data_IF_293828068262
#
_entry.id   IF_293828068262
#
_cell.length_a   1.000
_cell.length_b   1.000
_cell.length_c   1.000
_cell.angle_alpha   90.00
_cell.angle_beta   90.00
_cell.angle_gamma   90.00
#
_symmetry.space_group_name_H-M   'P 1'
#
loop_
_entity.id
_entity.type
_entity.pdbx_description
1 polymer ?
#
# COMPACT_ATOMS: atom_id res chain seq x y z
N UNK A 1 -9.81 -4.48 -13.83
CA UNK A 1 -9.46 -3.89 -14.86
C UNK A 1 -9.52 -4.73 -16.34
N UNK A 2 -10.73 -5.63 -16.35
CA UNK A 2 -11.47 -6.43 -17.76
C UNK A 2 -12.44 -6.01 -18.06
N UNK A 3 -12.27 -5.63 -19.79
CA UNK A 3 -13.05 -5.40 -20.57
C UNK A 3 -14.26 -5.49 -20.34
N UNK A 4 -14.20 -6.98 -20.11
CA UNK A 4 -15.37 -7.58 -19.59
C UNK A 4 -16.68 -6.96 -18.13
N UNK A 5 -15.46 -6.51 -17.08
CA UNK A 5 -16.24 -6.19 -16.06
C UNK A 5 -17.04 -4.71 -16.19
N UNK A 6 -16.35 -4.02 -16.98
CA UNK A 6 -17.20 -2.73 -17.48
C UNK A 6 -19.02 -3.33 -18.57
N UNK A 7 -18.78 -4.60 -19.03
CA UNK A 7 -19.60 -4.95 -19.64
C UNK A 7 -20.94 -5.08 -18.82
N UNK A 8 -20.59 -6.02 -17.68
CA UNK A 8 -21.56 -6.27 -16.52
C UNK A 8 -21.91 -5.06 -15.57
N UNK A 9 -21.22 -4.04 -15.29
CA UNK A 9 -21.67 -2.49 -14.83
C UNK A 9 -22.37 -1.73 -15.79
N UNK A 10 -22.19 -1.91 -17.35
CA UNK A 10 -22.64 -0.75 -18.35
C UNK A 10 -24.41 -1.54 -18.54
N UNK A 11 -24.39 -3.09 -18.39
CA UNK A 11 -25.49 -3.32 -19.02
C UNK A 11 -26.27 -3.00 -17.80
N UNK A 12 -26.12 -3.74 -15.92
CA UNK A 12 -26.74 -3.06 -15.42
C UNK A 12 -27.22 -1.70 -15.14
N UNK A 13 -26.69 -0.73 -15.34
CA UNK A 13 -27.08 0.56 -15.79
C UNK A 13 -27.57 0.89 -17.01
N UNK A 14 -27.27 0.84 -17.75
CA UNK A 14 -27.91 0.46 -19.05
C UNK A 14 -28.12 -0.94 -19.88
N UNK A 15 -29.34 -1.29 -19.44
CA UNK A 15 -29.43 -2.95 -20.44
C UNK A 15 -29.68 -2.59 -21.48
N UNK A 16 -29.26 -3.43 -22.26
CA UNK A 16 -29.36 -3.98 -23.75
C UNK A 16 -27.97 -2.62 -24.32
N UNK A 17 -27.68 -1.45 -23.57
CA UNK A 17 -26.63 -0.38 -24.90
C UNK A 17 -25.30 -1.19 -25.32
N UNK A 18 -25.19 -2.34 -24.45
CA UNK A 18 -23.73 -2.93 -25.50
C UNK A 18 -24.25 -4.31 -25.75
N UNK A 19 -25.52 -4.77 -26.11
CA UNK A 19 -26.14 -5.75 -26.52
C UNK A 19 -25.62 -6.99 -25.19
N UNK A 20 -25.66 -8.77 -26.11
CA UNK A 20 -25.33 -9.41 -25.05
C UNK A 20 -24.10 -9.70 -24.80
N UNK A 21 -23.74 -10.24 -23.58
CA UNK A 21 -22.09 -10.66 -23.05
C UNK A 21 -21.23 -11.30 -24.41
N UNK A 22 -22.19 -12.42 -25.28
CA UNK A 22 -21.17 -12.99 -26.18
C UNK A 22 -20.82 -12.37 -27.20
N UNK A 23 -21.63 -10.86 -28.15
CA UNK A 23 -21.59 -10.32 -28.77
C UNK A 23 -20.52 -8.59 -28.40
N UNK A 24 -20.78 -8.62 -27.50
CA UNK A 24 -19.68 -7.85 -26.69
C UNK A 24 -18.52 -7.93 -26.68
N UNK A 25 -18.43 -9.28 -26.13
CA UNK A 25 -16.83 -10.38 -26.15
C UNK A 25 -16.19 -9.91 -27.38
N UNK A 26 -17.12 -10.43 -28.31
CA UNK A 26 -16.85 -10.62 -29.82
C UNK A 26 -16.07 -9.27 -29.58
N UNK A 27 -17.20 -8.88 -30.10
CA UNK A 27 -17.14 -6.94 -30.58
C UNK A 27 -15.99 -6.42 -30.33
N UNK A 28 -15.61 -6.03 -28.55
CA UNK A 28 -15.23 -5.19 -28.18
C UNK A 28 -14.00 -5.66 -27.01
N UNK A 29 -14.51 -6.80 -26.27
CA UNK A 29 -13.76 -7.29 -25.14
C UNK A 29 -12.20 -8.14 -25.87
N UNK A 30 -12.47 -9.02 -26.91
CA UNK A 30 -11.53 -10.20 -27.88
C UNK A 30 -10.33 -9.01 -28.35
N UNK A 31 -10.85 -7.80 -29.23
CA UNK A 31 -10.26 -7.49 -29.80
C UNK A 31 -9.21 -6.02 -29.03
N UNK A 32 -9.86 -6.00 -27.68
CA UNK A 32 -8.97 -5.06 -27.02
C UNK A 32 -8.19 -5.71 -26.65
N UNK A 33 -8.50 -6.27 -25.34
CA UNK A 33 -7.37 -7.31 -24.46
C UNK A 33 -6.40 -7.80 -25.45
N UNK A 34 -6.75 -9.04 -26.89
CA UNK A 34 -6.10 -9.61 -27.44
C UNK A 34 -5.01 -9.19 -28.00
N UNK A 35 -5.56 -8.33 -29.03
CA UNK A 35 -5.19 -7.57 -30.36
C UNK A 35 -4.62 -6.10 -29.76
N UNK A 36 -4.82 -5.96 -28.84
CA UNK A 36 -4.73 -4.27 -28.30
C UNK A 36 -5.33 -3.44 -29.44
N UNK A 37 -6.61 -3.39 -29.76
CA UNK A 37 -7.04 -3.00 -30.71
C UNK A 37 -7.83 -1.42 -30.43
N UNK A 38 -6.95 -0.60 -30.87
CA UNK A 38 -6.85 1.27 -30.50
C UNK A 38 -8.19 1.85 -31.08
N UNK A 39 -8.63 1.22 -31.88
CA UNK A 39 -10.07 1.52 -32.45
C UNK A 39 -11.19 1.02 -31.83
N UNK A 40 -11.43 -0.62 -31.74
CA UNK A 40 -12.68 -0.59 -31.14
C UNK A 40 -12.34 -0.02 -29.56
N UNK A 41 -10.87 0.28 -28.69
CA UNK A 41 -11.14 0.92 -27.75
C UNK A 41 -11.73 2.01 -27.63
N UNK A 42 -11.73 3.10 -28.40
CA UNK A 42 -11.95 4.63 -29.11
C UNK A 42 -13.39 4.48 -29.01
N UNK A 43 -13.97 3.55 -30.12
CA UNK A 43 -15.47 3.22 -29.93
C UNK A 43 -16.02 2.75 -28.85
N UNK A 44 -15.81 2.04 -28.03
CA UNK A 44 -16.32 1.52 -26.49
C UNK A 44 -16.37 2.70 -25.88
N UNK A 45 -15.13 3.37 -25.98
CA UNK A 45 -15.07 4.27 -25.19
C UNK A 45 -16.36 5.75 -25.32
N UNK A 46 -16.52 6.40 -26.48
CA UNK A 46 -17.53 7.21 -26.96
C UNK A 46 -18.72 6.45 -26.87
N UNK A 47 -19.13 5.14 -26.72
CA UNK A 47 -20.68 4.98 -26.31
C UNK A 47 -20.50 4.65 -25.21
N UNK A 48 -19.91 4.84 -23.89
CA UNK A 48 -20.22 4.70 -22.32
C UNK A 48 -19.52 5.81 -22.14
N UNK A 49 -18.91 6.87 -22.41
CA UNK A 49 -18.59 8.71 -22.17
C UNK A 49 -19.66 9.08 -21.38
N UNK A 50 -21.06 8.95 -22.01
CA UNK A 50 -22.06 10.06 -21.62
C UNK A 50 -22.30 9.38 -20.25
N UNK A 51 -22.09 8.21 -19.72
CA UNK A 51 -22.82 7.58 -18.62
C UNK A 51 -21.90 7.74 -17.46
N UNK A 52 -20.38 7.80 -17.84
CA UNK A 52 -18.81 7.65 -17.09
C UNK A 52 -18.68 9.00 -16.84
N UNK A 53 -18.70 9.69 -15.18
CA UNK A 53 -18.07 11.41 -14.60
C UNK A 53 -16.89 10.29 -13.86
N UNK A 54 -15.98 10.59 -14.55
CA UNK A 54 -14.75 10.00 -14.02
C UNK A 54 -13.89 11.19 -13.93
N UNK A 55 -13.82 11.92 -12.55
CA UNK A 55 -13.01 12.90 -12.48
C UNK A 55 -12.03 12.61 -11.58
N UNK A 56 -10.53 12.82 -11.33
CA UNK A 56 -9.19 12.58 -11.07
C UNK A 56 -9.09 13.92 -10.28
N UNK A 57 -8.30 13.97 -8.97
CA UNK A 57 -7.69 14.80 -8.11
C UNK A 57 -6.91 16.17 -8.98
N UNK A 58 -6.45 15.76 -10.00
CA UNK A 58 -5.52 16.58 -11.11
C UNK A 58 -6.84 17.14 -11.80
N UNK A 59 -7.83 17.21 -11.73
CA UNK A 59 -8.71 17.74 -13.10
C UNK A 59 -8.48 19.68 -12.20
N UNK A 60 -8.46 20.19 -13.15
CA UNK A 60 -7.98 21.67 -12.43
C UNK A 60 -9.57 22.47 -12.01
N UNK A 61 -10.39 21.76 -12.44
CA UNK A 61 -12.26 22.57 -11.70
C UNK A 61 -11.87 21.68 -10.23
N UNK A 62 -11.20 20.96 -10.08
CA UNK A 62 -10.92 20.61 -8.42
C UNK A 62 -9.83 20.90 -7.64
N UNK A 63 -8.95 21.23 -8.63
CA UNK A 63 -7.46 21.23 -7.63
C UNK A 63 -7.43 22.99 -6.99
N UNK A 64 -8.07 23.56 -7.35
CA UNK A 64 -8.14 25.01 -6.63
C UNK A 64 -8.09 25.43 -4.88
N UNK A 65 -8.34 24.08 -4.61
CA UNK A 65 -8.73 23.92 -3.12
C UNK A 65 -7.74 22.91 -2.35
N UNK A 66 -6.55 22.33 -3.43
CA UNK A 66 -5.98 21.34 -2.87
C UNK A 66 -4.37 21.68 -2.75
N UNK A 67 -3.59 21.53 -1.57
CA UNK A 67 -2.31 21.57 -1.44
C UNK A 67 -1.30 20.77 -2.20
N UNK A 68 -0.38 21.20 -2.36
CA UNK A 68 0.66 20.54 -3.35
C UNK A 68 0.67 19.14 -2.52
N UNK A 69 0.86 17.80 -3.23
CA UNK A 69 1.30 16.70 -2.50
C UNK A 69 2.30 16.35 -2.95
N UNK A 70 3.54 15.90 -2.16
CA UNK A 70 4.92 15.43 -2.57
C UNK A 70 5.36 13.96 -1.92
N UNK A 71 5.20 12.90 -3.05
CA UNK A 71 5.70 11.91 -2.35
C UNK A 71 7.27 11.17 -2.72
N UNK A 72 7.51 10.56 -2.18
CA UNK A 72 8.83 9.93 -1.92
C UNK A 72 9.41 9.03 -1.41
N UNK A 73 10.30 8.23 -1.99
CA UNK A 73 10.50 6.52 -1.56
C UNK A 73 11.55 7.34 -0.24
N UNK A 74 11.76 6.42 1.23
CA UNK A 74 12.57 6.37 1.93
C UNK A 74 13.19 4.97 2.04
N UNK A 75 14.17 5.20 1.49
CA UNK A 75 14.90 3.72 1.60
C UNK A 75 15.92 3.06 3.03
N UNK A 76 15.61 2.24 3.54
CA UNK A 76 15.85 1.95 4.60
C UNK A 76 16.87 0.68 4.71
N UNK A 77 18.47 0.72 5.22
CA UNK A 77 18.65 -0.76 5.31
C UNK A 77 18.55 -1.86 5.95
N UNK A 78 18.89 -3.31 5.67
CA UNK A 78 18.39 -4.03 6.41
C UNK A 78 19.57 -3.85 7.71
N UNK A 79 18.99 -4.54 9.53
CA UNK A 79 20.12 -4.92 9.84
C UNK A 79 20.84 -5.89 10.02
N UNK A 80 22.12 -6.36 10.09
CA UNK A 80 22.45 -7.31 9.98
C UNK A 80 21.71 -9.08 10.52
N UNK A 81 21.04 -9.26 11.08
CA UNK A 81 19.80 -9.83 11.98
C UNK A 81 18.76 -10.20 10.86
N UNK A 82 18.19 -9.30 10.29
CA UNK A 82 17.45 -8.46 9.39
C UNK A 82 17.71 -9.00 8.47
N UNK A 83 18.87 -9.35 7.39
CA UNK A 83 19.74 -10.18 6.38
C UNK A 83 19.68 -11.54 6.69
N UNK A 84 20.23 -11.59 7.85
CA UNK A 84 20.48 -13.13 8.20
C UNK A 84 19.12 -13.78 8.10
N UNK A 85 18.19 -13.31 8.34
CA UNK A 85 16.97 -14.31 8.63
C UNK A 85 16.44 -13.84 7.15
N UNK A 86 16.44 -12.60 6.57
CA UNK A 86 16.00 -12.70 5.00
C UNK A 86 16.56 -13.86 4.36
N UNK A 87 17.46 -14.00 4.12
CA UNK A 87 18.20 -15.07 3.46
C UNK A 87 18.31 -16.50 3.93
N UNK A 88 17.71 -16.78 5.00
CA UNK A 88 17.46 -18.33 5.17
C UNK A 88 15.94 -18.01 5.38
N UNK A 89 15.02 -17.99 5.49
CA UNK A 89 13.46 -17.59 5.08
C UNK A 89 13.58 -17.37 3.44
N UNK A 90 14.10 -16.68 2.58
CA UNK A 90 14.34 -17.21 1.03
C UNK A 90 15.01 -18.36 0.58
N UNK A 91 15.92 -18.78 1.32
CA UNK A 91 16.45 -20.34 1.11
C UNK A 91 15.36 -21.51 1.57
N UNK A 92 14.77 -21.27 2.23
CA UNK A 92 13.65 -22.46 2.67
C UNK A 92 12.86 -22.20 1.45
N UNK A 93 11.83 -21.16 1.55
CA UNK A 93 10.73 -20.95 1.01
C UNK A 93 10.82 -21.27 -0.70
N UNK A 94 11.93 -20.75 -1.23
CA UNK A 94 12.08 -21.34 -2.15
C UNK A 94 12.85 -22.89 -2.85
N UNK A 95 13.44 -23.64 -2.02
CA UNK A 95 13.13 -25.08 -2.04
C UNK A 95 11.91 -25.25 -2.05
N UNK A 96 10.95 -24.89 -1.34
CA UNK A 96 9.87 -25.62 -0.60
C UNK A 96 8.91 -25.36 -2.16
N UNK A 97 8.99 -24.26 -2.74
CA UNK A 97 8.67 -24.06 -4.02
C UNK A 97 8.42 -24.41 -5.54
N UNK A 98 9.75 -24.88 -5.29
CA UNK A 98 10.45 -25.70 -6.51
C UNK A 98 9.64 -26.90 -6.76
N UNK A 99 9.02 -27.45 -5.80
CA UNK A 99 8.12 -28.65 -5.88
C UNK A 99 6.89 -28.70 -5.79
N UNK A 100 6.33 -27.62 -5.39
CA UNK A 100 5.04 -27.42 -5.53
C UNK A 100 4.38 -26.60 -6.86
N UNK A 101 2.74 -27.15 -6.89
CA UNK A 101 2.28 -27.01 -8.13
C UNK A 101 0.43 -26.35 -7.36
N UNK A 102 -0.43 -25.53 -8.05
CA UNK A 102 -0.99 -25.37 -8.15
C UNK A 102 -1.49 -24.36 -6.74
N UNK A 103 -2.48 -24.61 -6.15
CA UNK A 103 -2.57 -23.84 -4.64
C UNK A 103 -1.84 -24.13 -4.21
N UNK A 104 -1.25 -25.03 -3.72
CA UNK A 104 0.11 -25.13 -2.44
C UNK A 104 1.13 -24.07 -3.07
N UNK A 105 1.18 -24.10 -4.10
CA UNK A 105 2.14 -22.99 -4.68
C UNK A 105 1.61 -21.61 -4.07
N UNK A 106 0.99 -21.50 -4.45
CA UNK A 106 0.55 -19.91 -4.27
C UNK A 106 0.57 -19.69 -2.44
N UNK A 107 -0.24 -20.62 -1.94
CA UNK A 107 -0.18 -20.39 -0.59
C UNK A 107 1.36 -20.35 0.34
N UNK A 108 2.48 -20.99 -0.19
CA UNK A 108 3.75 -20.67 -0.29
C UNK A 108 4.20 -19.64 -0.27
N UNK A 109 4.28 -18.98 -1.81
CA UNK A 109 4.44 -17.81 -2.02
C UNK A 109 3.86 -16.71 -1.42
N UNK A 110 2.51 -16.31 -0.97
CA UNK A 110 2.19 -15.45 -0.09
C UNK A 110 2.37 -15.82 1.42
N UNK A 111 2.83 -17.01 2.04
CA UNK A 111 3.62 -17.34 3.31
C UNK A 111 5.24 -16.46 3.08
N UNK A 112 5.56 -16.83 2.19
CA UNK A 112 7.08 -16.42 2.05
C UNK A 112 6.99 -14.56 2.18
N UNK A 113 5.58 -13.74 0.97
CA UNK A 113 5.72 -12.78 1.12
C UNK A 113 5.77 -11.89 2.44
N UNK A 114 4.42 -12.51 3.13
CA UNK A 114 4.33 -12.19 4.58
C UNK A 114 5.44 -12.48 5.47
N UNK A 115 6.47 -13.23 5.73
CA UNK A 115 6.92 -13.56 6.45
C UNK A 115 8.42 -12.63 5.98
N UNK A 116 8.52 -12.44 4.98
CA UNK A 116 10.36 -11.40 4.46
C UNK A 116 9.52 -9.22 4.76
N UNK A 117 8.28 -9.10 4.65
CA UNK A 117 7.64 -8.25 4.88
C UNK A 117 7.75 -7.83 6.23
N UNK A 118 7.49 -9.11 7.21
CA UNK A 118 7.34 -8.99 8.29
C UNK A 118 9.51 -8.81 9.15
N UNK A 119 9.80 -9.45 8.04
CA UNK A 119 11.19 -9.74 8.28
C UNK A 119 12.20 -8.37 8.27
N UNK A 120 11.56 -7.27 7.13
CA UNK A 120 11.48 -5.99 6.72
C UNK A 120 10.92 -4.94 7.86
N UNK A 121 10.11 -5.07 8.27
CA UNK A 121 9.16 -4.46 9.43
C UNK A 121 9.96 -4.27 10.67
N UNK A 122 10.28 -5.61 11.54
CA UNK A 122 10.88 -5.70 12.65
C UNK A 122 11.53 -7.45 12.52
N UNK A 123 12.57 -7.60 13.21
CA UNK A 123 13.00 -9.33 13.64
C UNK A 123 11.69 -9.57 14.84
N UNK A 124 11.64 -9.08 16.01
CA UNK A 124 10.71 -9.67 16.60
C UNK A 124 9.33 -9.70 16.25
N UNK A 125 8.90 -9.05 15.18
CA UNK A 125 7.50 -9.04 14.40
C UNK A 125 7.86 -10.45 13.60
N UNK A 126 8.58 -10.84 13.06
CA UNK A 126 8.48 -11.83 12.27
C UNK A 126 8.77 -13.29 13.54
N UNK A 127 9.92 -13.22 14.46
CA UNK A 127 9.95 -14.29 15.52
C UNK A 127 8.80 -14.61 16.25
N UNK A 128 8.12 -13.55 16.30
CA UNK A 128 6.84 -13.63 17.75
C UNK A 128 7.48 -13.43 19.22
N UNK A 129 8.54 -12.59 18.77
CA UNK A 129 9.31 -12.12 20.24
C UNK A 129 8.36 -11.23 21.46
N UNK A 130 7.85 -11.05 22.84
CA UNK A 130 7.21 -10.92 23.30
C UNK A 130 7.49 -9.30 23.84
N UNK A 131 6.69 -8.39 24.19
CA UNK A 131 7.10 -7.15 24.54
C UNK A 131 7.62 -5.87 23.64
N UNK A 132 8.41 -4.94 23.97
CA UNK A 132 8.70 -4.04 23.32
C UNK A 132 9.80 -4.38 21.97
N UNK A 133 9.47 -3.06 21.24
CA UNK A 133 10.44 -3.07 19.74
C UNK A 133 11.89 -3.04 19.90
N UNK A 134 13.03 -3.58 20.58
CA UNK A 134 14.23 -3.60 20.31
C UNK A 134 14.83 -2.74 18.86
N UNK A 135 15.81 -2.36 19.55
CA UNK A 135 16.45 -1.48 18.63
C UNK A 135 17.36 -2.12 17.01
N UNK A 136 16.35 -2.80 16.43
CA UNK A 136 17.32 -4.30 16.01
C UNK A 136 16.46 -4.11 14.05
N UNK A 137 15.56 -2.49 14.15
CA UNK A 137 15.58 -2.29 12.17
C UNK A 137 15.42 -1.24 11.74
N UNK A 138 15.70 -1.22 10.65
CA UNK A 138 16.25 -0.16 9.97
C UNK A 138 14.91 0.86 9.50
N UNK A 139 13.86 0.48 9.40
CA UNK A 139 12.57 0.87 9.19
C UNK A 139 12.11 1.61 10.49
N UNK A 140 12.81 0.89 11.30
CA UNK A 140 11.68 1.66 12.91
C UNK A 140 12.84 2.58 13.66
N UNK A 141 13.99 2.37 13.50
CA UNK A 141 14.87 3.89 13.45
C UNK A 141 14.63 4.70 12.30
N UNK A 142 14.39 4.61 11.48
CA UNK A 142 14.04 6.04 10.24
C UNK A 142 13.08 6.69 10.60
N UNK A 143 11.59 5.13 10.99
CA UNK A 143 10.41 5.97 11.33
C UNK A 143 10.45 7.38 12.95
N UNK A 144 11.37 7.12 13.47
CA UNK A 144 11.43 7.59 14.60
C UNK A 144 12.23 8.49 14.48
N UNK A 145 13.50 8.72 14.12
CA UNK A 145 14.01 9.54 13.27
C UNK A 145 12.98 11.05 12.68
N UNK A 146 12.44 10.58 11.31
CA UNK A 146 11.57 11.52 10.77
C UNK A 146 10.18 11.83 11.38
N UNK A 147 9.93 10.87 12.85
CA UNK A 147 8.74 11.28 13.54
C UNK A 147 9.43 12.33 14.62
N UNK A 148 10.14 12.42 15.06
CA UNK A 148 11.02 13.29 16.28
C UNK A 148 11.28 14.80 15.70
N UNK A 149 11.77 14.33 14.24
CA UNK A 149 12.02 15.89 13.32
C UNK A 149 10.17 16.52 13.06
N UNK A 150 9.32 15.45 12.72
CA UNK A 150 7.68 16.23 12.28
C UNK A 150 7.47 16.96 13.28
N UNK A 151 7.43 15.86 15.11
CA UNK A 151 7.02 16.23 16.33
C UNK A 151 7.61 17.61 16.87
N UNK A 152 8.56 18.09 16.27
CA UNK A 152 9.46 18.81 17.21
C UNK A 152 9.36 20.64 16.02
N UNK A 153 8.47 20.63 14.82
CA UNK A 153 8.12 21.11 14.08
C UNK A 153 7.08 21.47 14.10
N UNK A 154 6.37 20.87 15.20
CA UNK A 154 4.39 21.18 15.70
C UNK A 154 3.74 20.27 14.33
N UNK A 155 4.28 19.13 13.97
CA UNK A 155 3.75 18.65 12.40
C UNK A 155 2.79 17.24 12.63
N UNK A 156 2.07 17.01 11.94
CA UNK A 156 0.87 15.95 12.75
C UNK A 156 1.16 14.55 11.48
N UNK A 157 1.05 13.44 11.91
CA UNK A 157 1.71 11.88 11.30
C UNK A 157 0.38 11.25 11.04
N UNK A 158 0.38 10.82 9.57
CA UNK A 158 -0.19 9.15 9.83
C UNK A 158 0.74 8.24 9.21
N UNK A 159 0.64 6.82 10.38
CA UNK A 159 1.22 6.32 9.76
C UNK A 159 0.62 4.66 9.39
N UNK A 160 0.99 4.53 8.34
CA UNK A 160 0.42 3.14 8.28
C UNK A 160 1.00 1.84 8.04
N UNK A 161 0.49 1.19 8.11
CA UNK A 161 1.17 -0.46 8.54
C UNK A 161 -0.15 -1.49 8.22
N UNK A 162 -0.03 -2.33 7.27
CA UNK A 162 -0.57 -3.73 6.79
C UNK A 162 -1.09 -4.80 8.20
N UNK A 163 -0.20 -4.82 9.19
CA UNK A 163 -0.12 -5.37 10.27
C UNK A 163 -0.79 -4.88 11.61
N UNK A 164 -1.47 -5.15 11.88
CA UNK A 164 -2.47 -4.46 13.55
C UNK A 164 -1.69 -4.93 14.45
N UNK A 165 -0.67 -6.25 14.75
CA UNK A 165 0.31 -6.10 15.83
C UNK A 165 1.57 -5.42 15.72
N UNK A 166 1.88 -4.96 14.24
CA UNK A 166 3.07 -3.85 14.03
C UNK A 166 2.33 -2.47 14.51
N UNK A 167 1.22 -2.61 14.32
CA UNK A 167 0.88 -0.76 14.60
C UNK A 167 0.74 -0.78 15.99
N UNK A 168 0.06 -1.84 17.01
CA UNK A 168 0.74 -2.14 18.49
C UNK A 168 1.80 -1.58 18.80
N UNK A 169 2.86 -2.54 18.48
CA UNK A 169 4.31 -2.28 18.86
C UNK A 169 4.95 -0.59 18.40
N UNK A 170 4.38 -0.71 17.56
CA UNK A 170 4.67 1.25 16.89
C UNK A 170 3.79 1.68 17.86
N UNK A 171 3.08 1.98 18.12
CA UNK A 171 2.54 2.71 19.15
C UNK A 171 2.94 2.84 20.50
N UNK A 172 3.84 1.31 20.92
CA UNK A 172 4.19 1.62 22.32
C UNK A 172 5.36 2.15 21.71
N UNK A 173 6.77 1.89 21.18
CA UNK A 173 7.98 2.22 20.44
C UNK A 173 7.73 4.27 20.77
N UNK A 174 6.66 4.55 19.90
CA UNK A 174 6.53 5.70 19.30
C UNK A 174 6.39 6.60 20.80
N UNK A 175 5.27 5.82 21.41
CA UNK A 175 5.02 6.50 22.87
C UNK A 175 6.25 7.20 23.98
N UNK A 176 7.01 5.97 23.91
CA UNK A 176 7.89 6.07 24.68
C UNK A 176 8.94 6.70 24.13
N UNK A 177 9.56 7.20 23.08
CA UNK A 177 9.97 8.11 22.35
C UNK A 177 10.06 9.10 22.14
N UNK A 178 9.01 10.11 21.43
CA UNK A 178 8.37 11.11 21.69
C UNK A 178 7.56 11.91 22.37
N UNK A 179 7.38 11.37 23.87
CA UNK A 179 6.79 11.33 25.04
C UNK A 179 5.52 12.03 24.61
N UNK A 180 4.74 11.30 23.93
CA UNK A 180 3.23 11.56 23.67
C UNK A 180 2.09 10.87 23.48
N UNK A 181 1.13 10.96 23.65
CA UNK A 181 -0.10 9.99 23.31
C UNK A 181 0.16 9.51 21.28
N UNK A 182 0.32 8.37 21.35
CA UNK A 182 0.33 7.78 20.51
C UNK A 182 -1.14 7.23 19.86
N UNK A 183 -1.86 7.82 18.78
CA UNK A 183 -3.59 7.08 18.52
C UNK A 183 -3.20 5.95 17.97
N UNK A 184 -4.58 4.98 18.07
CA UNK A 184 -3.86 3.66 17.12
C UNK A 184 -5.69 3.27 16.47
N UNK A 185 -5.68 3.18 15.38
CA UNK A 185 -7.07 2.67 14.76
C UNK A 185 -6.61 1.57 14.35
N UNK A 186 -7.36 0.10 14.61
CA UNK A 186 -7.59 -1.16 13.51
C UNK A 186 -8.93 -1.77 13.64
N UNK A 187 -9.00 -2.52 13.13
CA UNK A 187 -10.39 -3.33 12.55
C UNK A 187 -11.39 -3.33 13.66
N UNK A 188 -10.40 -3.64 14.54
CA UNK A 188 -11.73 -4.55 15.65
C UNK A 188 -11.74 -2.96 16.51
N UNK A 189 -11.29 -2.05 16.40
CA UNK A 189 -11.71 -0.67 17.18
C UNK A 189 -13.16 -0.05 17.04
N UNK A 190 -14.01 -0.32 17.71
CA UNK A 190 -15.51 0.08 18.08
C UNK A 190 -15.28 1.45 17.38
N UNK A 191 -17.04 2.01 16.98
CA UNK A 191 -17.15 3.12 15.91
C UNK A 191 -17.43 4.26 17.17
N UNK A 192 -17.62 4.17 18.18
CA UNK A 192 -17.90 5.45 18.94
C UNK A 192 -16.25 5.78 19.66
N UNK A 193 -15.19 4.74 19.91
CA UNK A 193 -13.53 5.02 20.22
C UNK A 193 -13.36 5.28 18.75
N UNK A 194 -13.56 5.26 17.68
CA UNK A 194 -13.35 5.43 16.53
C UNK A 194 -13.29 7.05 16.25
N UNK A 195 -14.88 7.07 16.63
CA UNK A 195 -14.79 8.49 16.37
C UNK A 195 -14.07 9.66 17.03
N UNK A 196 -14.07 9.48 18.37
CA UNK A 196 -13.32 9.95 19.50
C UNK A 196 -11.91 9.93 19.23
N UNK A 197 -11.30 9.15 18.51
CA UNK A 197 -9.81 9.49 18.35
C UNK A 197 -9.51 10.08 17.13
N UNK A 198 -10.72 10.25 16.01
CA UNK A 198 -10.62 10.93 14.53
C UNK A 198 -10.71 12.48 15.60
N UNK A 199 -11.99 12.88 16.38
CA UNK A 199 -12.14 14.12 16.86
C UNK A 199 -10.95 14.85 17.33
N UNK A 200 -10.52 13.63 18.48
CA UNK A 200 -9.06 14.16 19.26
C UNK A 200 -7.80 14.47 18.23
N UNK A 201 -7.79 12.99 17.62
CA UNK A 201 -6.42 14.00 16.45
C UNK A 201 -6.77 15.11 15.44
N UNK A 202 -7.88 15.68 14.82
CA UNK A 202 -8.38 16.45 14.50
C UNK A 202 -8.24 17.62 15.12
N UNK A 203 -8.03 17.57 16.82
CA UNK A 203 -8.57 18.60 17.42
C UNK A 203 -7.28 19.49 17.48
N UNK A 204 -5.82 18.93 16.83
CA UNK A 204 -4.28 19.26 16.42
C UNK A 204 -4.08 19.86 18.02
N UNK A 205 -4.11 18.95 18.91
CA UNK A 205 -3.63 19.31 20.39
C UNK A 205 -1.68 18.73 20.23
N UNK A 206 -1.19 19.36 20.80
CA UNK A 206 0.27 18.60 20.89
C UNK A 206 0.37 17.89 21.76
N UNK A 207 -0.59 16.80 22.30
CA UNK A 207 -0.81 15.80 23.25
C UNK A 207 -0.79 14.37 21.83
N UNK A 208 -1.22 14.65 21.02
CA UNK A 208 -1.62 13.47 19.86
C UNK A 208 -1.18 13.69 18.71
N UNK A 209 0.09 14.05 18.51
CA UNK A 209 0.88 14.39 17.07
C UNK A 209 0.73 12.83 16.33
N UNK A 210 0.58 11.61 16.54
CA UNK A 210 1.00 10.82 16.02
C UNK A 210 -0.58 9.98 15.97
N UNK A 211 -0.81 9.30 14.26
CA UNK A 211 -2.16 8.30 14.75
C UNK A 211 -1.72 7.22 13.55
N UNK A 212 -1.68 6.04 14.23
CA UNK A 212 -1.69 4.75 13.68
C UNK A 212 -2.45 4.35 13.35
N UNK A 213 -2.59 3.30 11.36
CA UNK A 213 -3.74 3.29 11.06
C UNK A 213 -3.13 1.28 10.32
N UNK A 214 -4.01 0.69 10.60
CA UNK A 214 -3.72 -0.92 10.38
C UNK A 214 -5.04 -1.17 9.78
N UNK A 215 -5.81 -0.61 9.09
CA UNK A 215 -7.15 -0.73 7.99
C UNK A 215 -6.66 -0.81 6.74
N UNK A 216 -7.66 -2.10 6.11
CA UNK A 216 -7.34 -2.67 4.98
C UNK A 216 -7.83 -0.99 4.61
N UNK A 217 -7.88 -0.97 2.95
CA UNK A 217 -8.46 0.34 2.11
C UNK A 217 -9.90 -0.88 1.49
N UNK A 218 -10.96 0.08 2.22
CA UNK A 218 -12.13 -0.75 1.46
C UNK A 218 -13.76 -0.30 2.48
N UNK A 219 -13.21 0.07 4.25
CA UNK A 219 -14.74 0.38 4.58
C UNK A 219 -14.60 2.02 4.85
N UNK A 220 -14.02 2.51 5.56
CA UNK A 220 -14.26 3.77 6.14
C UNK A 220 -13.66 5.02 6.31
N UNK A 221 -14.38 5.99 5.41
CA UNK A 221 -14.34 7.51 4.93
C UNK A 221 -13.28 8.35 6.48
N UNK A 222 -13.31 8.24 6.44
CA UNK A 222 -11.85 9.18 7.76
C UNK A 222 -11.47 10.20 7.23
N UNK A 223 -12.05 11.59 7.80
CA UNK A 223 -11.41 12.68 7.80
C UNK A 223 -10.34 12.75 8.60
N UNK A 224 -8.92 13.01 7.82
CA UNK A 224 -7.64 13.22 8.84
C UNK A 224 -6.93 14.45 8.28
N UNK A 225 -7.50 15.39 7.96
CA UNK A 225 -6.88 16.58 7.36
C UNK A 225 -5.73 17.35 8.31
N UNK A 226 -5.66 16.96 9.82
CA UNK A 226 -4.63 17.54 10.74
C UNK A 226 -3.11 17.12 10.11
N UNK A 227 -3.30 16.10 9.58
CA UNK A 227 -1.94 15.43 8.86
C UNK A 227 -1.49 16.13 8.11
N UNK A 228 -0.22 16.19 8.00
CA UNK A 228 0.90 16.76 6.93
C UNK A 228 1.52 16.00 6.00
N UNK A 229 1.92 14.96 7.08
CA UNK A 229 3.16 14.00 6.90
C UNK A 229 2.02 12.84 7.32
N UNK A 230 2.50 11.98 5.86
CA UNK A 230 1.59 10.26 5.55
C UNK A 230 2.79 9.25 5.70
N UNK A 231 3.47 8.19 6.26
CA UNK A 231 4.15 7.48 6.51
C UNK A 231 3.61 6.07 6.07
N UNK A 232 3.74 5.38 4.94
CA UNK A 232 3.70 4.21 4.84
C UNK A 232 4.96 3.37 5.68
N UNK A 233 4.62 2.56 6.37
CA UNK A 233 5.79 1.82 6.88
C UNK A 233 6.01 0.42 6.10
N UNK A 234 4.93 0.06 5.98
CA UNK A 234 4.98 -1.76 5.17
C UNK A 234 4.14 -1.05 3.80
N UNK A 235 4.13 -1.61 2.49
CA UNK A 235 3.83 -1.53 1.42
C UNK A 235 2.71 -1.66 1.02
N UNK A 236 1.39 -1.68 0.98
CA UNK A 236 0.75 -1.92 -0.07
C UNK A 236 0.71 -1.87 -1.56
N UNK A 237 1.13 -3.23 -1.95
CA UNK A 237 1.57 -3.34 -3.54
C UNK A 237 0.21 -3.32 -4.59
N UNK A 238 -0.83 -2.97 -3.86
CA UNK A 238 -2.10 -2.37 -4.28
C UNK A 238 -2.02 -0.62 -4.27
N UNK A 239 -1.65 -0.10 -5.45
CA UNK A 239 -1.74 1.60 -5.65
C UNK A 239 -3.26 2.10 -4.62
N UNK A 240 -4.20 1.35 -5.74
CA UNK A 240 -5.56 2.09 -5.12
C UNK A 240 -5.88 2.09 -3.44
N UNK A 241 -5.04 0.65 -3.20
CA UNK A 241 -5.25 0.97 -1.65
C UNK A 241 -4.40 1.79 -0.99
N UNK A 242 -3.20 2.17 -1.22
CA UNK A 242 -2.35 2.68 -0.78
C UNK A 242 -2.73 4.85 -0.91
N UNK A 243 -3.52 4.44 -2.15
CA UNK A 243 -3.59 6.20 -2.62
C UNK A 243 -5.01 6.54 -1.97
N UNK A 244 -5.65 5.02 -1.68
CA UNK A 244 -6.89 5.46 -0.34
C UNK A 244 -6.53 5.67 0.71
N UNK A 245 -5.67 5.19 1.29
CA UNK A 245 -4.62 5.68 2.28
C UNK A 245 -3.97 6.91 2.69
N UNK A 246 -3.33 7.42 1.97
CA UNK A 246 -2.80 8.66 1.60
C UNK A 246 -4.28 9.39 1.38
N UNK A 247 -4.82 9.31 0.82
CA UNK A 247 -6.17 10.83 0.37
C UNK A 247 -7.84 10.42 1.56
N UNK A 248 -7.00 10.22 2.89
CA UNK A 248 -7.57 10.34 4.45
C UNK A 248 -7.02 11.49 5.07
N UNK A 249 -5.55 11.98 4.39
CA UNK A 249 -4.96 12.99 5.01
C UNK A 249 -5.30 14.18 3.58
N UNK A 250 -5.01 13.72 2.62
CA UNK A 250 -5.30 14.60 1.21
C UNK A 250 -6.90 14.84 0.66
N UNK A 251 -7.52 15.79 1.53
CA UNK A 251 -9.32 15.83 1.36
C UNK A 251 -9.25 17.50 1.56
N UNK A 252 -10.24 17.83 0.82
CA UNK A 252 -11.27 19.19 0.81
C UNK A 252 -11.14 19.42 2.17
N UNK A 253 -10.37 20.60 2.88
CA UNK A 253 -10.50 21.53 4.44
C UNK A 253 -8.52 21.03 4.73
N UNK A 254 -7.90 20.56 3.88
CA UNK A 254 -6.57 20.08 3.79
C UNK A 254 -6.22 21.71 3.56
N UNK A 255 -5.07 22.69 4.41
CA UNK A 255 -4.00 24.13 4.04
C UNK A 255 -3.16 23.64 3.68
N UNK A 256 -2.34 22.60 4.30
CA UNK A 256 -0.72 22.53 4.31
C UNK A 256 -0.25 21.34 3.41
N UNK A 257 0.65 21.67 2.34
CA UNK A 257 1.65 20.76 1.89
C UNK A 257 1.32 19.16 2.19
N UNK A 258 1.38 18.73 1.74
CA UNK A 258 1.10 16.83 2.45
C UNK A 258 2.56 16.01 1.73
N UNK A 259 3.77 15.94 2.78
CA UNK A 259 4.46 14.54 2.10
C UNK A 259 4.37 13.30 2.60
N UNK A 260 4.17 12.49 2.11
CA UNK A 260 3.93 11.29 1.69
C UNK A 260 5.12 10.51 1.55
N UNK A 261 5.98 9.37 2.58
CA UNK A 261 6.75 8.74 2.91
C UNK A 261 6.44 7.05 2.20
N UNK A 262 7.11 6.59 1.54
CA UNK A 262 6.56 5.13 1.14
C UNK A 262 8.36 4.63 1.31
N UNK A 263 8.21 3.41 2.73
CA UNK A 263 9.28 3.12 3.30
C UNK A 263 9.62 1.87 2.62
N UNK A 264 10.52 1.46 2.29
CA UNK A 264 11.21 0.50 1.55
C UNK A 264 12.53 0.30 1.35
N UNK A 265 12.81 -1.22 2.31
CA UNK A 265 14.10 -1.81 2.13
C UNK A 265 14.87 -2.25 0.92
N UNK A 266 15.80 -1.49 0.94
CA UNK A 266 17.03 -1.37 -0.06
C UNK A 266 17.73 -3.26 -0.23
N UNK A 267 18.04 -3.68 -1.43
CA UNK A 267 18.07 -5.05 -1.85
C UNK A 267 17.12 -6.23 -1.20
N UNK A 268 15.79 -5.77 -1.22
CA UNK A 268 14.98 -6.84 -0.49
C UNK A 268 13.51 -6.62 -1.88
N UNK A 269 12.60 -7.52 -1.72
CA UNK A 269 11.46 -7.70 -2.50
C UNK A 269 10.43 -6.41 -2.31
N UNK A 270 10.55 -5.44 -1.53
CA UNK A 270 9.99 -4.54 -1.43
C UNK A 270 10.49 -3.38 -2.47
N UNK A 271 12.10 -3.06 -2.47
CA UNK A 271 12.57 -2.44 -3.56
C UNK A 271 12.32 -2.61 -5.28
N UNK A 272 12.44 -4.13 -5.13
CA UNK A 272 12.18 -4.98 -6.46
C UNK A 272 10.33 -4.92 -7.00
N UNK A 273 9.97 -4.64 -6.32
CA UNK A 273 8.85 -4.59 -6.23
C UNK A 273 8.11 -3.30 -6.81
N UNK A 274 9.12 -2.26 -5.69
CA UNK A 274 8.57 -1.12 -6.59
C UNK A 274 8.88 -0.57 -7.42
N UNK A 275 10.22 -1.13 -7.93
CA UNK A 275 10.73 -0.62 -9.40
C UNK A 275 10.06 -1.25 -10.45
N UNK A 276 9.26 -2.38 -10.25
CA UNK A 276 8.39 -3.35 -11.13
C UNK A 276 7.23 -2.33 -11.42
N UNK A 277 6.64 -1.43 -10.23
CA UNK A 277 5.51 -0.63 -10.57
C UNK A 277 5.59 0.49 -10.84
N UNK A 278 6.97 0.83 -10.60
CA UNK A 278 7.35 1.94 -11.41
C UNK A 278 7.84 1.98 -12.71
N UNK A 279 8.03 0.83 -13.78
CA UNK A 279 8.48 0.77 -14.42
C UNK A 279 7.29 0.57 -15.20
N UNK A 280 6.50 -0.04 -15.33
CA UNK A 280 5.09 -0.32 -15.62
C UNK A 280 3.84 0.07 -15.43
N UNK A 281 4.00 1.94 -15.06
CA UNK A 281 2.77 2.57 -15.05
C UNK A 281 1.37 2.20 -15.91
N UNK A 282 2.13 2.13 -17.27
CA UNK A 282 1.26 1.31 -18.13
C UNK A 282 0.31 0.33 -17.90
N UNK A 283 1.07 -0.90 -17.37
CA UNK A 283 0.16 -2.12 -16.95
C UNK A 283 0.17 -2.31 -15.62
N UNK A 284 0.28 -1.49 -14.54
CA UNK A 284 0.09 -1.31 -13.43
C UNK A 284 -1.44 -1.34 -12.97
N UNK A 285 -1.97 -0.51 -14.51
CA UNK A 285 -3.22 -0.11 -14.42
C UNK A 285 -3.89 -1.55 -14.11
N UNK A 286 -4.03 -2.57 -15.01
CA UNK A 286 -4.14 -3.38 -15.70
C UNK A 286 -3.53 -4.44 -14.12
N UNK A 287 -2.55 -4.35 -13.55
CA UNK A 287 -2.37 -5.36 -12.49
C UNK A 287 -3.68 -4.49 -11.23
N UNK A 288 -3.99 -3.34 -11.06
CA UNK A 288 -4.33 -2.57 -9.80
C UNK A 288 -5.76 -3.34 -9.33
N UNK A 289 -6.44 -4.28 -10.27
CA UNK A 289 -7.47 -5.00 -9.59
C UNK A 289 -7.37 -6.38 -8.79
N UNK A 290 -5.60 -6.89 -8.79
CA UNK A 290 -5.53 -8.54 -8.52
C UNK A 290 -5.06 -7.98 -7.08
N UNK A 291 -4.55 -7.09 -6.20
CA UNK A 291 -4.46 -7.07 -5.34
C UNK A 291 -2.78 -7.56 -4.85
N UNK A 292 -2.33 -8.37 -4.64
CA UNK A 292 -0.92 -10.00 -4.79
C UNK A 292 -0.67 -11.15 -5.35
N UNK A 293 -2.22 -11.08 -5.84
CA UNK A 293 -3.08 -12.20 -6.44
C UNK A 293 -1.04 -12.17 -7.94
N UNK A 294 -1.19 -11.70 -8.36
CA UNK A 294 0.03 -11.30 -10.14
C UNK A 294 1.58 -11.95 -9.02
N UNK A 295 2.05 -11.86 -8.09
CA UNK A 295 2.99 -12.36 -7.72
C UNK A 295 3.05 -13.81 -7.41
N UNK A 296 1.72 -14.44 -6.79
CA UNK A 296 1.69 -16.00 -6.56
C UNK A 296 1.79 -16.63 -8.61
N UNK A 297 2.01 -15.93 -9.23
CA UNK A 297 1.63 -16.27 -11.15
C UNK A 297 2.57 -15.91 -11.49
N UNK A 298 3.53 -15.54 -11.04
CA UNK A 298 5.66 -15.88 -11.54
C UNK A 298 5.44 -16.98 -11.93
N UNK A 299 6.80 -16.92 -12.61
CA UNK A 299 7.26 -18.39 -12.78
C UNK A 299 8.54 -18.26 -11.74
N UNK A 300 8.87 -19.31 -11.04
CA UNK A 300 9.70 -19.70 -9.87
C UNK A 300 11.26 -18.99 -10.49
N UNK A 301 11.59 -18.70 -11.57
CA UNK A 301 13.25 -17.81 -11.76
C UNK A 301 12.87 -16.54 -11.45
N UNK A 302 11.72 -16.29 -12.15
CA UNK A 302 11.31 -14.59 -11.80
C UNK A 302 10.84 -14.57 -10.33
N UNK A 303 10.36 -15.43 -9.47
CA UNK A 303 10.39 -15.26 -7.78
C UNK A 303 11.20 -15.46 -7.34
N UNK A 304 12.74 -16.10 -7.18
CA UNK A 304 13.42 -16.33 -7.17
C UNK A 304 14.19 -14.96 -7.26
N UNK A 305 14.07 -14.23 -8.43
CA UNK A 305 15.28 -13.17 -8.65
C UNK A 305 14.38 -11.85 -7.70
N UNK A 306 13.33 -12.12 -7.77
CA UNK A 306 12.21 -11.20 -6.80
C UNK A 306 12.60 -11.00 -5.31
N UNK A 307 12.60 -12.79 -5.00
CA UNK A 307 12.78 -12.42 -3.06
C UNK A 307 14.37 -12.52 -2.87
N UNK A 308 15.00 -12.99 -4.23
CA UNK A 308 16.66 -12.78 -3.34
C UNK A 308 17.15 -11.43 -2.85
N UNK A 309 17.55 -11.68 -1.68
CA UNK A 309 18.62 -10.34 -1.53
C UNK A 309 19.62 -9.85 -1.92
N UNK A 310 19.27 -8.86 -2.34
CA UNK A 310 21.26 -8.37 -2.88
C UNK A 310 21.61 -7.56 -2.10
N UNK A 311 23.26 -7.83 -2.61
CA UNK A 311 24.18 -7.88 -1.63
C UNK A 311 24.24 -5.88 -0.89
N UNK A 312 23.66 -5.28 -1.75
CA UNK A 312 23.83 -3.55 -0.93
C UNK A 312 22.47 -3.57 0.30
N UNK A 313 22.27 -4.74 0.27
CA UNK A 313 21.32 -4.41 1.53
C UNK A 313 21.33 -3.93 3.20
N UNK A 314 22.61 -4.48 3.40
CA UNK A 314 23.08 -4.13 4.47
C UNK A 314 23.83 -2.78 4.52
N UNK A 315 23.99 -1.71 5.72
CA UNK A 315 24.72 -0.69 5.48
C UNK A 315 26.10 -1.26 6.01
N UNK A 316 27.62 -0.48 5.29
CA UNK A 316 28.46 -1.03 6.10
C UNK A 316 28.34 -0.99 7.54
#
# INVERSE_FOLDING_TARGET
NHVGELWSIMDFLNPNLLGPATEFRRRFAAPIERHKDSEQSRRLRRLIHPFILRRVKTDPDIISDLPEKMEMNVYCNLTREQAGLYQAVTSEMLGSIDGAAGIQRRGLILAAIVKLKQICNHPAQFLGEPGPLPERSGKCDRLREMLEEVVAEGDFALVFTQFREMGQRLQELLTRTLDREILFLHGGTPNHARTQMVERFQARRDETPVFILSLKAGGVGLNLTAANHVFHFDRWWNPAVEQQATDRAYRIGQTRRIQVHKFICVGTLEERIDAMLEAKRDLAENIIGAGEQWLTELSTDKLRSLLTLSEDAVAD
#
